data_IF_964854413337
#
_entry.id   IF_964854413337
#
_cell.length_a   1.000
_cell.length_b   1.000
_cell.length_c   1.000
_cell.angle_alpha   90.00
_cell.angle_beta   90.00
_cell.angle_gamma   90.00
#
_symmetry.space_group_name_H-M   'P 1'
#
loop_
_entity.id
_entity.type
_entity.pdbx_description
1 polymer ?
#
# COMPACT_ATOMS: atom_id res chain seq x y z
N UNK A 1 22.49 0.28 -3.72
CA UNK A 1 21.05 0.70 -4.30
C UNK A 1 20.06 0.82 -3.08
N UNK A 2 19.25 2.06 -2.62
CA UNK A 2 18.14 2.02 -1.97
C UNK A 2 17.09 0.72 -2.33
N UNK A 3 17.29 0.26 -1.56
CA UNK A 3 15.71 -1.17 -1.46
C UNK A 3 14.83 -0.88 -2.38
N UNK A 4 13.68 0.14 -2.10
CA UNK A 4 12.95 0.94 -2.47
C UNK A 4 12.87 1.42 -4.25
N UNK A 5 14.22 1.52 -4.73
CA UNK A 5 14.56 1.82 -6.05
C UNK A 5 14.80 0.01 -6.76
N UNK A 6 15.28 -0.62 -5.96
CA UNK A 6 15.49 -1.96 -6.88
C UNK A 6 14.36 -2.64 -6.58
N UNK A 7 13.32 -2.39 -5.69
CA UNK A 7 12.08 -2.93 -5.71
C UNK A 7 11.00 -2.32 -6.98
N UNK A 8 11.35 -1.28 -7.02
CA UNK A 8 10.24 -0.24 -8.33
C UNK A 8 10.99 -0.57 -9.32
N UNK A 9 12.02 -0.82 -9.56
CA UNK A 9 13.09 -1.40 -10.84
C UNK A 9 12.37 -2.71 -11.38
N UNK A 10 12.33 -3.82 -10.17
CA UNK A 10 12.18 -4.92 -10.77
C UNK A 10 10.55 -5.20 -10.41
N UNK A 11 9.52 -4.44 -10.10
CA UNK A 11 8.14 -4.66 -10.60
C UNK A 11 8.09 -3.79 -11.65
N UNK A 12 8.40 -2.88 -11.76
CA UNK A 12 8.52 -2.48 -13.84
C UNK A 12 9.00 -3.23 -14.50
N UNK A 13 10.29 -3.95 -14.21
CA UNK A 13 10.69 -4.92 -15.54
C UNK A 13 9.39 -5.87 -15.87
N UNK A 14 9.40 -6.45 -14.43
CA UNK A 14 8.39 -7.63 -14.38
C UNK A 14 7.20 -7.35 -15.31
N UNK A 15 6.65 -6.01 -14.96
CA UNK A 15 5.28 -5.40 -15.71
C UNK A 15 5.91 -5.32 -17.25
N UNK A 16 7.19 -5.09 -17.63
CA UNK A 16 7.75 -4.68 -19.34
C UNK A 16 7.64 -6.76 -19.49
N UNK A 17 7.79 -7.51 -18.84
CA UNK A 17 8.26 -8.80 -18.96
C UNK A 17 6.90 -9.12 -19.39
N UNK A 18 5.83 -9.03 -18.55
CA UNK A 18 4.62 -8.98 -19.18
C UNK A 18 4.04 -9.30 -20.30
N UNK A 19 4.33 -8.09 -20.30
CA UNK A 19 3.38 -7.31 -21.80
C UNK A 19 3.95 -8.09 -22.91
N UNK A 20 5.01 -8.83 -23.03
CA UNK A 20 5.89 -9.54 -24.29
C UNK A 20 5.10 -11.20 -23.99
N UNK A 21 4.13 -11.12 -23.02
CA UNK A 21 3.50 -12.68 -23.04
C UNK A 21 1.81 -12.43 -23.77
N UNK A 22 1.59 -13.79 -24.24
CA UNK A 22 0.43 -13.66 -25.13
C UNK A 22 -0.62 -13.15 -23.82
N UNK A 23 -2.03 -12.48 -24.49
CA UNK A 23 -2.79 -12.16 -23.16
C UNK A 23 -3.14 -12.78 -22.31
N UNK A 24 -3.48 -14.35 -22.43
CA UNK A 24 -3.97 -15.36 -21.91
C UNK A 24 -2.64 -15.72 -20.99
N UNK A 25 -1.83 -15.77 -21.44
CA UNK A 25 -0.64 -15.98 -20.27
C UNK A 25 -0.15 -14.91 -18.85
N UNK A 26 -0.56 -13.82 -19.86
CA UNK A 26 -0.52 -12.12 -18.68
C UNK A 26 -1.60 -12.65 -17.99
N UNK A 27 -2.91 -13.02 -17.93
CA UNK A 27 -4.13 -12.80 -17.67
C UNK A 27 -3.75 -13.87 -16.51
N UNK A 28 -3.71 -15.23 -16.87
CA UNK A 28 -2.83 -16.10 -16.28
C UNK A 28 -2.57 -15.89 -14.47
N UNK A 29 -0.70 -15.03 -14.88
CA UNK A 29 0.06 -14.76 -14.12
C UNK A 29 -0.37 -13.71 -13.51
N UNK A 30 -1.27 -12.53 -13.77
CA UNK A 30 -1.60 -11.97 -12.77
C UNK A 30 -3.10 -11.98 -12.10
N UNK A 31 -3.82 -13.27 -12.58
CA UNK A 31 -4.56 -13.78 -11.60
C UNK A 31 -4.16 -15.07 -10.78
N UNK A 32 -3.27 -15.23 -10.88
CA UNK A 32 -2.48 -15.87 -9.87
C UNK A 32 -1.45 -15.46 -8.91
N UNK A 33 -1.26 -14.01 -9.02
CA UNK A 33 -0.40 -13.58 -8.28
C UNK A 33 -1.78 -12.62 -7.30
N UNK A 34 -2.92 -11.97 -7.84
CA UNK A 34 -4.18 -11.72 -7.33
C UNK A 34 -4.20 -11.78 -5.77
N UNK A 35 -4.81 -10.99 -5.41
CA UNK A 35 -5.08 -10.72 -3.73
C UNK A 35 -7.04 -10.37 -3.70
N UNK A 36 -8.08 -11.51 -5.02
CA UNK A 36 -8.91 -11.32 -5.24
C UNK A 36 -9.89 -11.78 -4.35
N UNK A 37 -11.00 -11.59 -4.17
CA UNK A 37 -11.75 -12.33 -2.97
C UNK A 37 -11.88 -13.81 -3.44
N UNK A 38 -12.04 -14.39 -4.79
CA UNK A 38 -11.56 -15.58 -5.13
C UNK A 38 -10.89 -16.56 -4.90
N UNK A 39 -9.30 -15.67 -4.83
CA UNK A 39 -8.26 -16.85 -4.44
C UNK A 39 -7.62 -16.43 -3.28
N UNK A 40 -8.48 -15.33 -1.92
CA UNK A 40 -8.47 -15.53 -0.75
C UNK A 40 -9.43 -16.45 -0.15
N UNK A 41 -10.70 -16.16 -0.64
CA UNK A 41 -11.72 -17.56 -0.23
C UNK A 41 -11.30 -19.29 -0.26
N UNK A 42 -9.93 -18.89 -1.52
CA UNK A 42 -9.34 -20.72 -1.58
C UNK A 42 -8.31 -20.89 -0.70
N UNK A 43 -7.91 -19.72 -0.10
CA UNK A 43 -6.82 -20.05 1.00
C UNK A 43 -5.16 -19.92 0.28
N UNK A 44 -5.26 -19.09 -0.75
CA UNK A 44 -4.09 -18.42 -1.76
C UNK A 44 -3.52 -17.72 -0.93
N UNK A 45 -3.14 -17.63 0.24
CA UNK A 45 -2.87 -16.41 1.30
C UNK A 45 -1.42 -15.90 0.63
N UNK A 46 -0.39 -16.60 0.33
CA UNK A 46 0.76 -16.38 -0.71
C UNK A 46 0.31 -15.10 -1.63
N UNK A 47 -0.80 -15.16 -2.03
CA UNK A 47 -1.02 -13.90 -3.28
C UNK A 47 -0.81 -12.58 -2.02
N UNK A 48 -1.14 -12.18 -0.70
CA UNK A 48 -0.73 -11.02 0.00
C UNK A 48 0.48 -10.52 0.34
N UNK A 49 1.64 -11.51 -0.40
CA UNK A 49 2.95 -11.10 -1.04
C UNK A 49 3.19 -10.85 -2.17
N UNK A 50 2.98 -11.67 -2.75
CA UNK A 50 2.71 -11.40 -4.20
C UNK A 50 2.54 -10.89 -4.87
N UNK A 51 1.31 -10.26 -4.87
CA UNK A 51 0.38 -9.59 -5.48
C UNK A 51 1.19 -7.86 -5.09
N UNK A 52 1.64 -7.36 -4.14
CA UNK A 52 2.98 -6.05 -4.15
C UNK A 52 3.95 -6.26 -5.54
N UNK A 53 4.11 -7.87 -5.76
CA UNK A 53 5.49 -7.22 -6.67
C UNK A 53 5.17 -7.49 -8.13
N UNK A 54 3.67 -7.35 -8.61
CA UNK A 54 3.27 -7.53 -9.96
C UNK A 54 2.11 -6.85 -10.00
N UNK A 55 2.17 -6.09 -11.25
CA UNK A 55 1.53 -4.72 -11.30
C UNK A 55 0.70 -5.19 -12.75
N UNK A 56 -0.48 -4.93 -12.78
CA UNK A 56 -1.29 -5.30 -14.47
C UNK A 56 -0.27 -4.60 -15.17
N UNK A 57 -0.35 -3.55 -15.76
CA UNK A 57 0.38 -2.48 -16.03
C UNK A 57 1.70 -1.97 -15.82
N UNK A 58 2.41 -1.67 -16.54
CA UNK A 58 3.61 -1.22 -16.54
C UNK A 58 3.13 0.53 -15.77
N UNK A 59 4.41 1.02 -15.00
CA UNK A 59 3.68 2.47 -13.72
C UNK A 59 4.00 3.41 -15.23
N UNK A 60 3.14 4.38 -14.61
CA UNK A 60 3.42 5.47 -15.76
C UNK A 60 4.54 6.07 -14.66
N UNK A 61 5.54 6.68 -15.83
CA UNK A 61 6.86 7.55 -14.80
C UNK A 61 6.36 8.66 -14.11
N UNK A 62 5.61 9.25 -13.54
CA UNK A 62 5.91 10.30 -12.55
C UNK A 62 4.96 9.01 -11.17
N UNK A 63 4.54 8.24 -11.88
CA UNK A 63 4.17 6.86 -9.95
C UNK A 63 4.88 6.06 -9.88
N UNK A 64 6.26 6.18 -10.59
CA UNK A 64 6.95 5.43 -10.80
C UNK A 64 8.13 5.63 -9.87
N UNK A 65 8.57 7.31 -10.36
CA UNK A 65 9.14 8.15 -9.24
C UNK A 65 8.48 8.65 -8.16
N UNK A 66 7.61 8.18 -8.07
CA UNK A 66 6.90 9.25 -6.76
C UNK A 66 7.09 8.07 -5.83
N UNK A 67 6.95 6.73 -6.27
CA UNK A 67 6.82 5.47 -5.45
C UNK A 67 8.33 5.70 -5.17
N UNK A 68 9.55 5.92 -6.27
CA UNK A 68 10.61 5.58 -5.50
C UNK A 68 11.09 6.83 -4.30
N UNK A 69 10.82 8.05 -4.78
CA UNK A 69 11.00 8.88 -3.88
C UNK A 69 9.96 9.09 -2.21
N UNK A 70 9.18 8.25 -2.42
CA UNK A 70 8.16 7.83 -1.02
C UNK A 70 9.32 6.27 -0.27
N UNK A 71 9.22 5.47 -1.09
CA UNK A 71 10.34 4.38 -0.13
C UNK A 71 11.31 4.92 0.26
N UNK A 72 12.47 5.53 -0.96
CA UNK A 72 14.14 5.84 -0.50
C UNK A 72 13.85 7.31 0.54
N UNK A 73 12.46 8.15 0.81
CA UNK A 73 12.72 8.79 1.40
C UNK A 73 12.59 8.34 3.06
N UNK A 74 11.90 6.96 3.26
CA UNK A 74 11.37 6.75 4.36
C UNK A 74 12.03 5.37 4.73
N UNK A 75 12.86 5.05 3.47
CA UNK A 75 14.90 4.30 3.94
C UNK A 75 15.62 5.25 4.18
N UNK A 76 15.70 6.65 3.71
CA UNK A 76 16.58 7.60 4.52
C UNK A 76 16.19 7.85 6.00
N UNK A 77 15.17 7.64 6.36
CA UNK A 77 14.17 8.46 7.95
C UNK A 77 14.62 7.80 8.73
N UNK A 78 14.01 6.46 8.64
CA UNK A 78 14.05 5.20 9.12
C UNK A 78 14.13 3.78 8.87
N UNK A 79 15.00 3.67 8.12
CA UNK A 79 15.88 2.39 7.60
C UNK A 79 14.74 1.50 6.69
N UNK A 80 15.71 0.66 6.00
CA UNK A 80 15.29 -0.10 4.69
C UNK A 80 14.45 -1.38 5.33
N UNK A 81 14.62 -2.02 6.44
CA UNK A 81 13.55 -2.68 7.01
C UNK A 81 12.80 -2.42 7.84
N UNK A 82 12.61 -0.93 8.79
CA UNK A 82 11.00 -0.35 8.72
C UNK A 82 10.40 -0.26 7.49
N UNK A 83 10.69 0.51 6.91
CA UNK A 83 9.62 0.87 5.46
C UNK A 83 9.34 -0.48 4.38
N UNK A 84 10.10 -1.39 4.86
CA UNK A 84 9.62 -3.17 4.42
C UNK A 84 8.22 -3.15 5.21
N UNK A 85 8.64 -3.29 6.28
CA UNK A 85 8.02 -3.56 7.39
C UNK A 85 6.32 -3.31 7.13
N UNK A 86 6.63 -1.59 7.44
CA UNK A 86 5.62 -0.71 6.97
C UNK A 86 4.83 -1.18 6.12
N UNK A 87 5.72 -1.04 4.69
CA UNK A 87 5.34 -1.27 3.37
C UNK A 87 4.19 -2.38 3.28
N UNK A 88 4.55 -3.67 3.84
CA UNK A 88 3.90 -5.24 3.44
C UNK A 88 3.54 -5.45 4.65
N UNK A 89 3.43 -4.35 5.81
CA UNK A 89 2.59 -4.56 6.44
C UNK A 89 0.91 -4.29 6.49
N UNK A 90 1.23 -2.94 5.76
CA UNK A 90 0.28 -2.17 5.04
C UNK A 90 -0.49 -2.37 3.83
N UNK A 91 0.05 -3.31 3.10
CA UNK A 91 -0.38 -4.00 1.94
C UNK A 91 -1.29 -5.15 2.10
N UNK A 92 -1.48 -6.01 3.23
CA UNK A 92 -1.67 -7.15 3.73
C UNK A 92 -2.88 -6.49 4.44
N UNK A 93 -3.26 -6.07 5.73
CA UNK A 93 -4.04 -5.47 6.47
C UNK A 93 -4.93 -4.97 5.50
N UNK A 94 -4.60 -3.73 4.68
CA UNK A 94 -5.56 -3.18 3.33
C UNK A 94 -6.09 -3.89 2.82
N UNK A 95 -5.55 -5.17 2.41
CA UNK A 95 -6.14 -6.00 1.57
C UNK A 95 -7.05 -7.37 2.23
N UNK A 96 -6.71 -7.50 3.60
CA UNK A 96 -7.61 -8.40 4.54
C UNK A 96 -8.76 -7.88 5.03
N UNK A 97 -8.50 -6.21 5.24
CA UNK A 97 -9.80 -5.80 5.35
C UNK A 97 -10.65 -5.35 3.91
N UNK A 98 -10.31 -5.06 2.79
CA UNK A 98 -10.66 -4.63 2.00
C UNK A 98 -11.87 -6.37 1.86
N UNK A 99 -10.96 -7.37 1.44
CA UNK A 99 -11.29 -8.59 1.51
C UNK A 99 -12.51 -8.96 2.71
N UNK A 100 -12.18 -8.98 3.87
CA UNK A 100 -13.21 -9.27 4.88
C UNK A 100 -14.83 -8.24 4.44
N UNK A 101 -14.67 -7.23 3.54
CA UNK A 101 -15.90 -6.68 3.46
C UNK A 101 -16.57 -6.74 2.30
N UNK A 102 -15.69 -7.30 1.55
CA UNK A 102 -16.38 -7.78 0.20
C UNK A 102 -17.07 -9.37 0.21
N UNK A 103 -16.25 -9.81 0.57
CA UNK A 103 -16.10 -11.47 0.99
C UNK A 103 -17.44 -11.74 0.54
N UNK A 104 -18.38 -10.93 1.87
CA UNK A 104 -20.21 -11.38 1.69
C UNK A 104 -21.00 -10.70 0.21
N UNK A 105 -20.42 -9.46 0.39
CA UNK A 105 -21.49 -8.46 -0.57
C UNK A 105 -20.78 -8.25 -2.01
N UNK A 106 -19.99 -8.74 -2.42
CA UNK A 106 -19.08 -8.68 -3.59
C UNK A 106 -20.05 -9.72 -4.88
N UNK A 107 -20.79 -8.97 -5.88
CA UNK A 107 -20.90 -9.57 -6.87
C UNK A 107 -19.67 -10.54 -7.83
N UNK A 108 -20.29 -11.12 -8.34
CA UNK A 108 -19.02 -12.29 -9.19
C UNK A 108 -17.86 -11.78 -9.86
N UNK A 109 -18.21 -10.44 -10.55
CA UNK A 109 -17.28 -9.70 -11.17
C UNK A 109 -15.99 -8.89 -10.40
N UNK A 110 -16.87 -8.79 -9.01
CA UNK A 110 -15.61 -7.55 -7.98
C UNK A 110 -15.08 -8.84 -7.07
N UNK A 111 -15.59 -9.70 -7.53
CA UNK A 111 -14.99 -10.76 -6.41
C UNK A 111 -13.70 -11.52 -7.46
N UNK A 112 -13.53 -11.06 -8.83
CA UNK A 112 -12.57 -12.16 -9.63
C UNK A 112 -11.71 -10.50 -10.17
N UNK A 113 -12.30 -9.73 -9.74
CA UNK A 113 -11.38 -8.35 -10.01
C UNK A 113 -10.19 -8.50 -9.86
N UNK A 114 -9.20 -8.60 -10.91
CA UNK A 114 -7.65 -7.97 -10.59
C UNK A 114 -7.35 -6.99 -9.32
N UNK A 115 -6.79 -7.60 -8.27
CA UNK A 115 -6.20 -6.74 -7.15
C UNK A 115 -4.50 -7.30 -6.84
N UNK A 116 -3.50 -6.48 -7.83
CA UNK A 116 -2.52 -6.18 -7.94
C UNK A 116 -1.83 -5.26 -8.14
N UNK A 117 -0.13 -4.98 -6.96
CA UNK A 117 0.07 -3.76 -7.47
C UNK A 117 0.93 -3.09 -6.29
N UNK A 118 1.69 -2.37 -6.39
CA UNK A 118 2.47 -1.62 -5.50
C UNK A 118 1.63 -0.46 -4.21
N UNK A 119 0.74 -0.09 -4.75
CA UNK A 119 -0.48 0.88 -4.11
C UNK A 119 -0.73 0.83 -2.54
N UNK A 120 -1.28 -0.44 -2.49
CA UNK A 120 -1.31 0.01 -1.18
C UNK A 120 -0.52 -0.16 -0.28
N UNK A 121 0.85 -0.96 -0.01
CA UNK A 121 1.85 -0.60 0.36
C UNK A 121 2.74 0.88 0.40
N UNK A 122 2.59 1.43 -0.89
CA UNK A 122 3.05 2.80 -1.09
C UNK A 122 2.43 3.63 -0.35
N UNK A 123 0.65 3.45 -0.85
CA UNK A 123 0.19 4.37 0.78
C UNK A 123 0.06 4.36 2.28
N UNK A 124 0.56 3.07 2.57
CA UNK A 124 0.73 2.79 3.85
C UNK A 124 1.80 3.34 4.22
N UNK A 125 3.35 3.36 3.34
CA UNK A 125 4.20 3.86 3.88
C UNK A 125 4.14 5.67 3.84
N UNK A 126 3.74 6.12 2.85
CA UNK A 126 3.03 7.38 3.05
C UNK A 126 2.34 8.23 3.89
N UNK A 127 1.30 7.11 4.72
CA UNK A 127 0.92 7.56 5.42
C UNK A 127 1.34 7.66 7.04
N UNK A 128 2.48 6.34 6.91
CA UNK A 128 3.08 6.43 7.96
C UNK A 128 4.74 7.48 8.06
N UNK A 129 5.00 7.90 7.33
CA UNK A 129 5.94 8.51 6.86
C UNK A 129 5.23 10.29 7.62
N UNK A 130 3.85 10.81 7.82
CA UNK A 130 3.56 11.77 8.27
C UNK A 130 4.13 11.79 9.98
N UNK A 131 4.70 11.04 9.98
CA UNK A 131 5.32 10.81 11.75
C UNK A 131 7.10 11.63 11.33
N UNK A 132 7.59 11.83 10.09
CA UNK A 132 8.85 12.15 10.00
C UNK A 132 8.34 14.01 9.83
N UNK A 133 7.26 14.55 10.13
CA UNK A 133 7.04 15.86 10.02
C UNK A 133 6.89 16.55 11.18
N UNK A 134 7.22 17.82 11.43
CA UNK A 134 6.65 18.17 12.67
C UNK A 134 5.58 18.30 13.65
N UNK A 135 5.58 17.98 14.46
CA UNK A 135 4.32 17.42 15.95
C UNK A 135 3.89 18.94 16.05
N UNK A 136 2.68 18.82 15.91
CA UNK A 136 1.41 19.72 15.81
C UNK A 136 0.47 20.15 14.71
N UNK A 137 0.52 21.31 14.23
CA UNK A 137 -0.52 21.50 13.38
C UNK A 137 0.00 21.39 11.75
N UNK A 138 0.90 21.27 11.47
CA UNK A 138 1.30 20.88 10.18
C UNK A 138 1.28 19.33 9.79
N UNK A 139 1.76 18.45 10.71
CA UNK A 139 1.39 17.02 10.80
C UNK A 139 0.05 16.55 10.63
N UNK A 140 -0.87 17.37 11.71
CA UNK A 140 -2.43 17.01 11.74
C UNK A 140 -3.11 17.57 10.38
N UNK A 141 -2.79 18.50 9.91
CA UNK A 141 -2.89 18.98 8.90
C UNK A 141 -2.52 18.05 7.11
N UNK A 142 -1.81 17.53 7.11
CA UNK A 142 -0.73 16.75 6.49
C UNK A 142 -1.59 15.92 6.25
N UNK A 143 -2.14 14.87 7.62
CA UNK A 143 -2.69 13.67 8.05
C UNK A 143 -3.90 13.75 7.38
N UNK A 144 -4.86 14.85 8.06
CA UNK A 144 -6.01 15.34 7.10
C UNK A 144 -6.14 15.64 5.70
N UNK A 145 -5.04 16.01 5.25
CA UNK A 145 -5.20 16.56 3.48
C UNK A 145 -4.93 15.29 2.51
N UNK A 146 -3.81 14.23 3.38
CA UNK A 146 -3.89 12.86 2.49
C UNK A 146 -5.08 12.45 2.79
N UNK A 147 -5.68 12.27 3.57
CA UNK A 147 -7.17 11.29 3.81
C UNK A 147 -8.19 12.04 3.45
N UNK A 148 -7.74 13.81 2.90
CA UNK A 148 -9.15 14.32 1.88
C UNK A 148 -9.16 13.59 0.56
N UNK A 149 -7.55 13.72 0.31
CA UNK A 149 -7.43 13.12 -1.22
C UNK A 149 -7.22 11.63 -1.23
N UNK A 150 -6.90 10.96 -0.36
CA UNK A 150 -7.38 9.38 -0.88
C UNK A 150 -9.01 8.64 -0.85
N UNK A 151 -9.80 10.50 -0.28
CA UNK A 151 -11.30 9.84 -0.21
C UNK A 151 -11.91 10.33 -1.64
N UNK A 152 -11.15 10.87 -1.86
CA UNK A 152 -11.87 12.12 -3.16
C UNK A 152 -12.34 11.10 -4.17
N UNK A 153 -11.12 9.43 -4.70
CA UNK A 153 -12.18 8.76 -5.48
C UNK A 153 -13.04 7.91 -4.99
N UNK A 154 -13.13 7.82 -3.67
CA UNK A 154 -14.25 6.72 -3.33
C UNK A 154 -15.38 7.39 -3.02
N UNK A 155 -15.33 8.59 -3.05
CA UNK A 155 -16.99 9.81 -3.27
C UNK A 155 -17.65 9.76 -4.41
N UNK A 156 -16.56 9.45 -6.30
CA UNK A 156 -17.01 9.94 -7.02
C UNK A 156 -17.68 8.52 -7.29
N UNK A 157 -19.12 8.26 -8.35
CA UNK A 157 -19.66 7.62 -8.87
C UNK A 157 -18.33 7.02 -9.98
N UNK A 158 -18.88 5.65 -9.82
CA UNK A 158 -17.91 4.62 -10.59
C UNK A 158 -16.72 4.17 -9.60
N UNK A 159 -16.48 5.14 -8.43
CA UNK A 159 -15.27 3.61 -7.59
C UNK A 159 -15.49 2.34 -7.53
N UNK A 160 -13.91 2.09 -7.42
CA UNK A 160 -13.87 0.38 -7.25
C UNK A 160 -13.49 0.09 -5.56
N UNK A 161 -13.04 -0.97 -5.35
CA UNK A 161 -12.96 -1.51 -4.24
C UNK A 161 -11.36 -1.37 -3.98
N UNK A 162 -10.86 -0.90 -4.89
CA UNK A 162 -9.33 -0.44 -4.77
C UNK A 162 -9.17 0.90 -4.35
N UNK A 163 -10.11 1.74 -5.06
CA UNK A 163 -9.95 3.27 -4.10
C UNK A 163 -9.86 3.12 -2.61
N UNK A 164 -10.66 2.25 -1.77
CA UNK A 164 -11.34 1.88 -1.13
C UNK A 164 -10.04 1.38 -0.31
N UNK A 165 -9.66 0.66 -0.71
CA UNK A 165 -8.32 0.02 -0.35
C UNK A 165 -7.20 0.67 -0.15
N UNK A 166 -6.64 1.99 -1.21
CA UNK A 166 -6.21 2.87 -1.05
C UNK A 166 -6.24 3.86 -0.05
N UNK A 167 -7.55 4.14 0.30
CA UNK A 167 -7.81 4.98 1.87
C UNK A 167 -7.42 4.33 3.28
N UNK A 168 -7.99 2.91 2.63
CA UNK A 168 -7.33 1.82 3.70
C UNK A 168 -6.01 1.76 4.31
N UNK A 169 -5.40 1.85 3.21
CA UNK A 169 -3.35 1.68 3.45
C UNK A 169 -3.35 3.32 3.70
N UNK A 170 -3.42 3.69 3.52
CA UNK A 170 -3.22 5.15 3.91
C UNK A 170 -4.10 5.66 5.63
N UNK A 171 -4.40 4.92 5.86
CA UNK A 171 -5.11 4.93 7.42
C UNK A 171 -4.32 4.05 8.32
N UNK A 172 -4.19 3.19 7.67
CA UNK A 172 -2.78 2.35 8.40
C UNK A 172 -1.96 2.67 8.75
N UNK A 173 -1.65 3.08 7.91
CA UNK A 173 -0.09 3.70 7.49
C UNK A 173 -0.11 5.24 8.58
N UNK A 174 -1.56 5.91 8.40
CA UNK A 174 -1.31 7.25 9.49
C UNK A 174 -1.63 6.29 10.87
N UNK A 175 -1.99 5.66 11.00
CA UNK A 175 -2.73 4.96 12.50
C UNK A 175 -0.82 4.25 13.01
N UNK A 176 -0.58 3.56 11.91
CA UNK A 176 1.07 3.60 12.95
C UNK A 176 1.85 5.31 13.01
N UNK A 177 1.82 5.63 12.45
CA UNK A 177 2.51 6.91 12.42
C UNK A 177 1.86 8.09 14.13
N UNK A 178 0.95 7.22 13.98
CA UNK A 178 -0.05 8.21 15.19
C UNK A 178 0.40 7.15 16.71
N UNK A 179 0.72 6.30 16.55
CA UNK A 179 1.16 5.01 17.67
C UNK A 179 2.82 5.22 17.75
N UNK A 180 3.29 5.40 17.26
CA UNK A 180 5.06 5.88 16.73
C UNK A 180 5.08 7.17 17.65
N UNK A 181 3.80 8.01 17.71
CA UNK A 181 3.99 9.19 18.39
C UNK A 181 3.56 9.26 19.81
N UNK A 182 2.63 8.26 20.35
CA UNK A 182 1.91 7.58 21.55
C UNK A 182 3.53 7.16 22.19
N UNK A 183 4.35 6.47 21.94
CA UNK A 183 5.28 5.85 22.17
C UNK A 183 6.68 6.80 22.68
N UNK A 184 6.88 7.26 21.54
CA UNK A 184 7.78 8.71 21.76
C UNK A 184 7.38 9.88 22.88
N UNK A 185 5.83 9.70 23.27
CA UNK A 185 5.99 10.87 23.90
C UNK A 185 5.87 10.11 25.28
N UNK A 186 5.76 8.89 25.57
CA UNK A 186 5.93 8.03 26.49
C UNK A 186 6.96 7.57 27.40
N UNK A 187 7.84 7.62 26.60
CA UNK A 187 9.41 7.91 26.79
C UNK A 187 10.20 9.27 27.39
N UNK A 188 9.66 10.34 26.41
CA UNK A 188 10.25 11.71 27.15
C UNK A 188 9.49 11.72 28.59
N UNK A 189 8.35 10.99 29.08
CA UNK A 189 8.02 11.96 30.19
C UNK A 189 8.47 10.83 31.19
N UNK A 190 8.98 9.24 30.82
CA UNK A 190 9.37 8.30 32.07
C UNK A 190 11.14 8.87 32.26
N UNK A 191 11.60 10.09 31.25
CA UNK A 191 13.11 10.77 31.42
C UNK A 191 12.84 11.23 32.69
N UNK A 192 11.50 12.34 32.24
CA UNK A 192 11.16 13.78 33.05
C UNK A 192 11.34 13.74 34.20
N UNK A 193 10.90 12.37 34.53
CA UNK A 193 10.81 11.62 36.42
C UNK A 193 11.63 11.09 36.84
N UNK A 194 12.89 10.89 36.37
CA UNK A 194 14.35 10.43 37.03
C UNK A 194 15.15 11.39 37.09
#
# INVERSE_FOLDING_TARGET
MPLGAAYAGGVQLGAHALERLDPAERERVLRGCSTNVDNLDTGRWETLLSSAFVVEEPMPLPYALLLVAVLGYAEYAYGAWWTAAVFLFGHAAATLLVYGALRRTADRRTRRALDVGTSYGFNAVLGALTSALPRGTVRNAARAGLLAVAAQPVLRRGRTFTDAGHLVALGVGIGLSVAIDCLSGSNRRKIAHT
#
